data_IF_238939044551
#
_entry.id   IF_238939044551
#
_cell.length_a   1.000
_cell.length_b   1.000
_cell.length_c   1.000
_cell.angle_alpha   90.00
_cell.angle_beta   90.00
_cell.angle_gamma   90.00
#
_symmetry.space_group_name_H-M   'P 1'
#
loop_
_entity.id
_entity.type
_entity.pdbx_description
1 polymer ?
#
# COMPACT_ATOMS: atom_id res chain seq x y z
N UNK A 1 32.55 -7.70 -18.20
CA UNK A 1 31.15 -6.99 -18.88
C UNK A 1 31.38 -5.35 -18.27
N UNK A 2 31.63 -4.48 -19.57
CA UNK A 2 31.75 -3.31 -19.15
C UNK A 2 30.23 -2.67 -19.10
N UNK A 3 30.15 -1.89 -18.34
CA UNK A 3 28.59 -0.69 -17.91
C UNK A 3 28.50 -0.42 -18.95
N UNK A 4 29.29 -0.14 -20.13
CA UNK A 4 29.01 0.97 -21.15
C UNK A 4 28.54 0.31 -22.32
N UNK A 5 28.17 -1.27 -21.83
CA UNK A 5 26.62 -2.13 -22.89
C UNK A 5 25.51 -2.05 -22.38
N UNK A 6 24.99 -1.02 -21.74
CA UNK A 6 23.94 -1.21 -21.16
C UNK A 6 22.88 -0.41 -22.13
N UNK A 7 21.60 -1.55 -22.58
CA UNK A 7 20.53 -0.78 -23.40
C UNK A 7 20.04 0.82 -22.94
N UNK A 8 19.90 1.23 -23.64
CA UNK A 8 19.26 3.00 -22.95
C UNK A 8 17.64 2.45 -23.28
N UNK A 9 17.06 2.55 -22.26
CA UNK A 9 15.58 2.69 -22.63
C UNK A 9 14.68 3.89 -22.55
N UNK A 10 13.58 4.37 -23.06
CA UNK A 10 13.34 5.57 -22.65
C UNK A 10 12.04 5.51 -21.55
N UNK A 11 12.31 6.50 -20.47
CA UNK A 11 11.09 6.37 -19.72
C UNK A 11 9.27 5.84 -20.24
N UNK A 12 9.20 4.88 -19.95
CA UNK A 12 7.41 5.20 -19.36
C UNK A 12 6.99 5.96 -19.31
N UNK A 13 5.86 6.28 -19.93
CA UNK A 13 5.07 7.51 -19.58
C UNK A 13 4.46 7.08 -17.99
N UNK A 14 3.85 7.96 -17.35
CA UNK A 14 3.66 7.98 -15.85
C UNK A 14 2.34 7.63 -16.37
N UNK A 15 1.70 6.55 -15.66
CA UNK A 15 0.07 6.05 -15.57
C UNK A 15 -0.39 7.51 -15.47
N UNK A 16 -1.53 7.81 -15.55
CA UNK A 16 -2.73 8.72 -15.39
C UNK A 16 -3.00 7.96 -14.35
N UNK A 17 -3.45 9.04 -13.06
CA UNK A 17 -3.71 8.99 -11.80
C UNK A 17 -5.12 8.29 -12.00
N UNK A 18 -5.47 6.78 -11.94
CA UNK A 18 -6.90 6.40 -11.84
C UNK A 18 -7.57 7.02 -11.07
N UNK A 19 -9.01 7.53 -11.40
CA UNK A 19 -9.84 8.38 -11.16
C UNK A 19 -11.29 8.15 -10.68
N UNK A 20 -10.88 6.25 -10.40
CA UNK A 20 -11.60 4.93 -9.58
C UNK A 20 -11.87 5.23 -8.28
N UNK A 21 -12.77 5.89 -7.41
CA UNK A 21 -13.16 6.14 -6.01
C UNK A 21 -12.78 4.20 -6.06
N UNK A 22 -11.26 4.72 -4.91
CA UNK A 22 -10.84 2.63 -4.67
C UNK A 22 -11.69 2.29 -3.57
N UNK A 23 -12.06 0.95 -4.56
CA UNK A 23 -13.43 0.26 -3.79
C UNK A 23 -12.18 -0.27 -2.48
N UNK A 24 -13.10 -0.53 -1.37
CA UNK A 24 -12.20 -0.96 -0.22
C UNK A 24 -11.78 -2.14 -0.53
N UNK A 25 -10.57 -2.61 -0.59
CA UNK A 25 -10.20 -4.22 -1.04
C UNK A 25 -10.99 -5.01 0.27
N UNK A 26 -11.94 -6.02 -0.62
CA UNK A 26 -12.25 -6.84 0.52
C UNK A 26 -11.60 -8.39 -0.05
N UNK A 27 -11.03 -9.05 0.32
CA UNK A 27 -10.55 -10.12 0.08
C UNK A 27 -11.66 -11.64 0.47
N UNK A 28 -11.51 -11.83 -0.74
CA UNK A 28 -12.58 -13.29 -1.26
C UNK A 28 -11.76 -14.43 -1.02
N UNK A 29 -11.12 -14.54 0.45
CA UNK A 29 -10.42 -15.87 0.19
C UNK A 29 -11.02 -17.29 0.82
N UNK A 30 -10.72 -18.21 0.51
CA UNK A 30 -11.40 -19.32 0.99
C UNK A 30 -11.14 -19.54 2.41
N UNK A 31 -9.67 -19.84 2.45
CA UNK A 31 -8.60 -19.99 3.56
C UNK A 31 -8.33 -18.99 4.00
N UNK A 32 -8.35 -18.16 5.38
CA UNK A 32 -7.06 -16.67 5.28
C UNK A 32 -6.78 -17.14 6.41
N UNK A 33 -6.38 -17.84 6.95
CA UNK A 33 -5.25 -18.79 7.46
C UNK A 33 -4.05 -19.04 6.03
N UNK A 34 -4.18 -18.95 4.93
CA UNK A 34 -3.56 -19.25 3.81
C UNK A 34 -3.57 -17.67 2.88
N UNK A 35 -4.27 -17.75 2.51
CA UNK A 35 -4.88 -16.45 1.79
C UNK A 35 -4.62 -17.03 0.59
N UNK A 36 -5.93 -18.39 0.11
CA UNK A 36 -5.56 -19.74 -0.55
C UNK A 36 -4.09 -19.40 -1.23
N UNK A 37 -2.63 -19.69 -0.63
CA UNK A 37 -1.40 -20.05 -1.46
C UNK A 37 -1.14 -21.63 -0.88
N UNK A 38 -1.83 -21.83 0.04
CA UNK A 38 -1.61 -23.23 0.76
C UNK A 38 -1.06 -23.12 2.03
N UNK A 39 0.06 -21.83 2.07
CA UNK A 39 0.83 -22.09 3.16
C UNK A 39 0.58 -21.20 4.21
N UNK A 40 0.59 -21.27 5.76
CA UNK A 40 0.25 -20.46 6.44
C UNK A 40 1.05 -19.53 6.72
N UNK A 41 0.60 -18.00 6.43
CA UNK A 41 1.21 -17.12 6.75
C UNK A 41 2.10 -17.03 8.10
N UNK A 42 3.32 -16.44 7.58
CA UNK A 42 4.45 -16.22 8.60
C UNK A 42 3.98 -15.15 10.03
N UNK A 43 3.07 -14.25 9.82
CA UNK A 43 2.32 -13.35 11.12
C UNK A 43 1.85 -14.60 11.48
N UNK A 44 1.17 -15.26 10.96
CA UNK A 44 0.05 -16.18 11.85
C UNK A 44 0.73 -17.83 12.42
N UNK A 45 1.94 -17.82 11.81
CA UNK A 45 2.75 -18.98 12.03
C UNK A 45 3.63 -18.62 13.32
N UNK A 46 3.97 -17.00 13.61
CA UNK A 46 4.44 -16.21 14.77
C UNK A 46 3.72 -16.72 16.27
N UNK A 47 2.27 -17.02 16.00
CA UNK A 47 1.08 -16.87 17.13
C UNK A 47 1.29 -18.52 17.81
N UNK A 48 2.19 -19.36 17.35
CA UNK A 48 2.44 -20.73 17.42
C UNK A 48 3.79 -21.35 18.09
N UNK A 49 4.78 -20.34 17.31
CA UNK A 49 6.30 -20.52 17.05
C UNK A 49 7.10 -19.02 16.79
N UNK A 50 6.58 -18.20 17.92
CA UNK A 50 7.43 -17.23 17.76
C UNK A 50 8.64 -16.67 17.51
N UNK A 51 9.66 -17.74 17.15
CA UNK A 51 10.72 -17.62 16.96
C UNK A 51 10.58 -18.09 15.36
N UNK A 52 9.96 -18.18 14.34
CA UNK A 52 9.95 -18.74 13.23
C UNK A 52 10.40 -17.81 12.96
N UNK A 53 11.21 -18.37 11.28
CA UNK A 53 11.90 -17.40 10.46
C UNK A 53 11.84 -18.26 9.22
N UNK A 54 10.76 -17.27 8.62
CA UNK A 54 10.33 -17.56 7.02
C UNK A 54 11.64 -17.61 5.85
N UNK A 55 12.77 -17.06 6.43
CA UNK A 55 14.54 -17.07 5.37
C UNK A 55 14.70 -18.51 4.96
N UNK A 56 14.71 -18.74 6.62
CA UNK A 56 15.58 -20.38 7.50
C UNK A 56 14.82 -21.35 7.34
N UNK A 57 13.71 -21.36 8.11
CA UNK A 57 12.83 -22.59 8.46
C UNK A 57 11.77 -23.16 7.27
N UNK A 58 11.73 -24.15 7.62
CA UNK A 58 10.51 -25.03 6.29
C UNK A 58 8.79 -24.49 6.48
N UNK A 59 8.88 -23.82 5.02
CA UNK A 59 7.33 -23.54 4.86
C UNK A 59 6.44 -24.05 5.76
N UNK A 60 5.25 -23.55 6.12
CA UNK A 60 3.97 -24.34 7.11
C UNK A 60 3.04 -24.49 6.45
N UNK A 61 2.98 -25.91 6.10
CA UNK A 61 1.65 -26.37 5.47
C UNK A 61 0.47 -26.22 6.03
N UNK A 62 -0.97 -25.71 5.30
CA UNK A 62 -1.98 -25.00 5.61
C UNK A 62 -2.95 -27.24 5.45
N UNK A 63 -3.53 -27.51 6.59
CA UNK A 63 -3.91 -28.58 6.84
C UNK A 63 -5.15 -27.94 6.91
N UNK A 64 -5.92 -27.01 7.02
CA UNK A 64 -7.43 -27.11 7.25
C UNK A 64 -8.12 -27.42 6.58
N UNK A 65 -9.15 -28.54 7.14
CA UNK A 65 -10.10 -29.43 6.59
C UNK A 65 -11.00 -28.77 5.59
N UNK A 66 -11.20 -27.17 5.30
CA UNK A 66 -11.97 -26.62 4.44
C UNK A 66 -10.96 -26.10 3.21
N UNK A 67 -10.14 -26.29 3.23
CA UNK A 67 -8.73 -26.39 2.35
C UNK A 67 -7.94 -26.92 1.50
N UNK A 68 -8.31 -27.07 0.17
CA UNK A 68 -7.67 -27.77 -0.19
C UNK A 68 -6.25 -27.40 -1.44
N UNK A 69 -6.26 -25.62 -1.08
CA UNK A 69 -5.31 -25.37 -1.74
C UNK A 69 -3.44 -25.23 -1.70
N UNK A 70 -3.26 -26.34 -0.47
CA UNK A 70 -2.27 -27.04 -0.18
C UNK A 70 -1.68 -27.80 -1.53
N UNK A 71 -3.02 -28.73 -1.54
CA UNK A 71 -2.59 -29.94 -2.10
C UNK A 71 -2.88 -29.54 -4.06
N UNK A 72 -3.43 -28.13 -3.97
CA UNK A 72 -4.12 -28.13 -5.30
C UNK A 72 -2.58 -27.56 -5.54
N UNK A 73 -1.87 -26.22 -5.21
CA UNK A 73 -0.97 -25.84 -5.51
C UNK A 73 1.09 -26.38 -5.44
N UNK A 74 0.85 -27.42 -4.24
CA UNK A 74 2.52 -28.26 -3.71
C UNK A 74 2.31 -29.42 -4.03
N UNK A 75 1.32 -30.12 -3.90
CA UNK A 75 1.04 -31.49 -3.83
C UNK A 75 1.75 -32.35 -4.66
N UNK A 76 2.63 -31.99 -6.03
CA UNK A 76 3.62 -32.74 -6.93
C UNK A 76 5.20 -32.17 -5.71
N UNK A 77 5.05 -31.59 -4.98
CA UNK A 77 6.44 -31.51 -3.76
C UNK A 77 6.07 -32.16 -2.58
N UNK A 78 7.39 -32.87 -2.09
CA UNK A 78 7.50 -33.83 -0.73
C UNK A 78 7.37 -33.19 -0.04
N UNK A 79 6.31 -33.94 0.95
CA UNK A 79 5.75 -33.34 1.71
C UNK A 79 6.69 -32.92 2.46
N UNK A 80 7.72 -33.57 2.63
CA UNK A 80 9.46 -33.58 3.99
C UNK A 80 9.57 -32.09 3.62
N UNK A 81 9.65 -31.16 2.60
CA UNK A 81 9.84 -29.85 2.62
C UNK A 81 9.11 -29.05 3.60
N UNK A 82 8.03 -29.36 4.18
CA UNK A 82 7.00 -28.28 4.99
C UNK A 82 7.09 -28.60 6.43
N UNK A 83 6.86 -28.28 6.80
CA UNK A 83 6.25 -28.05 8.13
C UNK A 83 4.94 -28.97 8.67
N UNK A 84 4.38 -29.61 8.84
CA UNK A 84 3.14 -30.22 9.17
C UNK A 84 2.67 -29.98 10.49
N UNK A 85 2.89 -29.36 11.26
CA UNK A 85 3.11 -29.84 13.16
C UNK A 85 1.77 -28.81 13.13
N UNK A 86 1.46 -27.92 11.83
CA UNK A 86 -0.17 -27.26 12.43
C UNK A 86 -1.17 -28.19 11.96
N UNK A 87 -1.40 -28.78 12.87
CA UNK A 87 -2.21 -29.96 13.18
C UNK A 87 -4.15 -28.95 12.59
N UNK A 88 -4.85 -29.92 11.66
CA UNK A 88 -6.21 -28.78 11.16
C UNK A 88 -6.33 -28.29 12.16
N UNK A 89 -7.07 -28.19 13.19
CA UNK A 89 -7.51 -27.41 14.48
C UNK A 89 -6.58 -26.16 14.65
N UNK A 90 -5.13 -26.12 14.48
CA UNK A 90 -4.45 -25.09 14.58
C UNK A 90 -4.73 -24.05 13.20
N UNK A 91 -4.33 -24.92 12.18
CA UNK A 91 -5.06 -24.37 11.19
C UNK A 91 -6.59 -23.30 11.16
N UNK A 92 -7.55 -24.54 11.42
CA UNK A 92 -8.93 -24.11 11.73
C UNK A 92 -8.98 -22.43 12.73
N UNK A 93 -8.52 -22.44 14.24
CA UNK A 93 -8.21 -21.39 15.05
C UNK A 93 -7.22 -20.08 14.53
N UNK A 94 -6.09 -20.91 13.66
CA UNK A 94 -5.68 -19.06 12.76
C UNK A 94 -6.55 -18.58 11.92
N UNK A 95 -7.20 -19.49 10.98
CA UNK A 95 -8.25 -19.04 9.55
C UNK A 95 -9.47 -17.85 10.80
N UNK A 96 -10.10 -18.35 11.77
CA UNK A 96 -10.86 -18.03 12.46
C UNK A 96 -10.50 -16.38 13.21
N UNK A 97 -9.41 -16.52 13.48
CA UNK A 97 -8.72 -15.38 13.89
C UNK A 97 -8.26 -14.33 13.10
N UNK A 98 -7.76 -14.89 11.95
CA UNK A 98 -7.35 -13.89 10.54
C UNK A 98 -8.53 -13.05 9.63
N UNK A 99 -9.33 -13.54 9.42
CA UNK A 99 -10.74 -13.74 9.19
C UNK A 99 -11.52 -12.43 10.13
N UNK A 100 -11.25 -12.73 11.35
CA UNK A 100 -11.73 -11.35 12.23
C UNK A 100 -10.67 -10.46 11.73
N UNK A 101 -9.27 -10.38 12.37
CA UNK A 101 -8.86 -9.54 12.15
C UNK A 101 -8.71 -8.64 10.77
N UNK A 102 -9.25 -9.58 9.07
CA UNK A 102 -9.27 -8.61 8.72
C UNK A 102 -11.03 -7.45 8.78
N UNK A 103 -12.35 -8.66 9.44
CA UNK A 103 -13.09 -7.62 9.72
C UNK A 103 -12.58 -6.10 10.25
N UNK A 104 -11.61 -6.57 11.22
CA UNK A 104 -11.31 -5.15 11.96
C UNK A 104 -10.53 -4.42 10.86
N UNK A 105 -10.16 -4.87 10.19
CA UNK A 105 -9.05 -3.57 9.65
C UNK A 105 -10.33 -3.04 8.19
N UNK A 106 -11.10 -3.42 7.69
CA UNK A 106 -11.98 -3.41 6.43
C UNK A 106 -12.90 -1.96 7.64
N UNK A 107 -13.20 -2.42 8.93
CA UNK A 107 -14.01 -1.11 9.26
C UNK A 107 -13.23 -0.38 9.49
N UNK A 108 -11.45 -0.35 10.27
CA UNK A 108 -10.75 1.30 10.23
C UNK A 108 -10.65 1.56 8.92
N UNK A 109 -10.90 1.04 7.80
CA UNK A 109 -10.60 1.71 6.72
C UNK A 109 -11.92 2.34 5.75
N UNK A 110 -13.05 1.87 6.60
CA UNK A 110 -14.27 2.48 6.06
C UNK A 110 -13.77 3.89 6.76
N UNK A 111 -13.71 3.78 8.18
CA UNK A 111 -13.74 4.59 9.02
C UNK A 111 -12.76 6.15 8.66
N UNK A 112 -11.48 5.66 8.19
CA UNK A 112 -10.52 6.47 7.56
C UNK A 112 -11.42 7.51 6.29
N UNK A 113 -11.64 6.25 5.65
CA UNK A 113 -12.19 7.26 4.37
C UNK A 113 -13.47 8.08 4.65
N UNK A 114 -13.97 7.47 5.67
CA UNK A 114 -15.20 8.81 5.82
C UNK A 114 -14.40 10.10 6.78
N UNK A 115 -13.54 9.61 7.65
CA UNK A 115 -12.79 10.86 8.35
C UNK A 115 -12.41 11.58 6.90
N UNK A 116 -11.66 11.00 6.23
CA UNK A 116 -10.59 11.73 5.30
C UNK A 116 -11.62 12.72 4.22
N UNK A 117 -12.92 12.16 4.07
CA UNK A 117 -14.24 12.38 3.46
C UNK A 117 -14.44 13.61 3.70
N UNK A 118 -14.63 14.12 5.05
CA UNK A 118 -15.46 14.58 6.26
C UNK A 118 -13.75 15.96 6.50
N UNK A 119 -12.77 15.54 6.65
CA UNK A 119 -11.18 16.21 6.56
C UNK A 119 -11.34 16.68 5.39
N UNK A 120 -12.02 16.58 4.23
CA UNK A 120 -11.61 17.42 2.69
C UNK A 120 -11.52 19.46 3.25
N UNK A 121 -10.71 19.72 3.35
CA UNK A 121 -10.29 20.96 3.60
C UNK A 121 -11.39 21.92 2.38
N UNK A 122 -12.34 22.76 3.13
CA UNK A 122 -12.93 23.77 2.09
C UNK A 122 -11.85 24.14 1.18
N UNK A 123 -11.43 24.29 -0.46
CA UNK A 123 -11.18 24.44 -1.31
C UNK A 123 -10.78 23.51 -2.12
N UNK A 124 -10.85 22.28 -1.68
CA UNK A 124 -9.94 20.62 -2.08
C UNK A 124 -10.60 19.98 -2.87
N UNK A 125 -11.90 20.40 -3.31
CA UNK A 125 -12.39 20.47 -4.34
C UNK A 125 -11.81 20.42 -5.62
N UNK A 126 -12.22 19.51 -6.77
CA UNK A 126 -11.53 20.01 -8.67
C UNK A 126 -11.41 21.62 -8.48
N UNK A 127 -10.60 22.47 -8.84
CA UNK A 127 -10.72 23.66 -9.19
C UNK A 127 -11.84 24.32 -9.94
N UNK A 128 -13.34 24.66 -9.28
CA UNK A 128 -13.49 25.39 -10.01
C UNK A 128 -12.78 26.51 -11.00
N UNK A 129 -13.53 26.38 -12.35
CA UNK A 129 -12.69 27.02 -13.66
C UNK A 129 -12.50 28.69 -12.78
N UNK A 130 -13.44 29.13 -12.36
CA UNK A 130 -12.89 30.20 -11.85
C UNK A 130 -11.60 30.90 -10.87
N UNK A 131 -11.42 29.69 -10.34
CA UNK A 131 -10.15 29.57 -9.28
C UNK A 131 -8.53 29.16 -10.39
N UNK A 132 -9.05 28.24 -11.19
CA UNK A 132 -8.16 28.17 -12.28
C UNK A 132 -7.75 29.57 -13.16
N UNK A 133 -8.43 30.43 -13.18
CA UNK A 133 -8.25 31.82 -13.39
C UNK A 133 -7.54 32.57 -12.72
N UNK A 134 -8.08 32.59 -11.65
CA UNK A 134 -7.32 33.82 -10.47
C UNK A 134 -5.70 32.95 -10.68
N UNK A 135 -5.81 31.64 -11.04
CA UNK A 135 -4.41 31.22 -10.72
C UNK A 135 -3.41 31.49 -11.80
N UNK A 136 -3.92 31.30 -12.94
CA UNK A 136 -3.20 32.11 -14.04
C UNK A 136 -3.09 33.23 -14.32
N UNK A 137 -3.83 34.00 -13.30
CA UNK A 137 -4.03 35.68 -13.43
C UNK A 137 -2.47 36.32 -12.14
N UNK A 138 -2.85 35.14 -11.52
CA UNK A 138 -1.59 35.78 -10.32
C UNK A 138 -0.17 35.22 -10.60
N UNK A 139 -0.17 33.54 -11.29
CA UNK A 139 1.05 33.14 -11.82
C UNK A 139 1.82 34.51 -13.05
N UNK A 140 0.70 34.81 -13.88
CA UNK A 140 1.50 35.61 -15.40
C UNK A 140 1.53 37.39 -14.20
N UNK A 141 0.95 37.35 -13.34
CA UNK A 141 1.37 38.75 -12.41
C UNK A 141 2.76 38.30 -12.41
N UNK A 142 3.54 37.49 -11.57
CA UNK A 142 4.44 37.03 -10.80
C UNK A 142 5.83 36.63 -12.03
N UNK A 143 5.58 36.23 -13.04
CA UNK A 143 5.96 35.90 -14.15
C UNK A 143 6.44 37.36 -14.90
N UNK A 144 5.88 38.27 -14.48
CA UNK A 144 5.48 39.41 -14.83
C UNK A 144 6.63 40.53 -14.19
N UNK A 145 6.67 40.09 -12.56
CA UNK A 145 7.76 41.23 -12.23
C UNK A 145 9.06 40.95 -12.87
N UNK A 146 9.79 42.27 -12.81
CA UNK A 146 11.23 42.20 -13.24
C UNK A 146 12.46 41.65 -12.06
N UNK A 147 13.11 41.50 -12.63
CA UNK A 147 14.28 40.82 -11.29
C UNK A 147 14.51 41.92 -10.48
N UNK A 148 14.36 43.48 -10.85
CA UNK A 148 14.85 44.58 -10.07
C UNK A 148 13.95 44.90 -8.64
N UNK A 149 12.45 44.70 -9.28
CA UNK A 149 11.49 44.67 -8.20
C UNK A 149 11.27 43.05 -7.38
N UNK A 150 11.65 41.78 -7.94
CA UNK A 150 11.90 40.87 -7.35
C UNK A 150 13.17 40.96 -6.31
N UNK A 151 13.73 41.78 -6.60
CA UNK A 151 14.91 42.19 -5.61
C UNK A 151 14.50 43.29 -4.33
N UNK A 152 14.00 44.24 -4.72
CA UNK A 152 13.11 45.27 -4.14
C UNK A 152 11.89 44.41 -2.56
N UNK A 153 11.47 43.28 -3.61
CA UNK A 153 10.80 42.35 -2.61
C UNK A 153 10.98 42.23 -1.76
N UNK A 154 12.11 40.91 -2.07
CA UNK A 154 12.84 40.04 -1.74
C UNK A 154 13.46 41.39 -0.35
N UNK A 155 14.12 42.18 -0.36
CA UNK A 155 14.40 42.88 0.57
C UNK A 155 13.70 43.79 1.67
N UNK A 156 12.61 44.25 1.43
CA UNK A 156 11.71 44.56 2.37
C UNK A 156 11.13 43.16 2.66
N UNK A 157 10.61 42.00 2.12
CA UNK A 157 10.17 40.66 3.12
C UNK A 157 11.38 40.56 3.86
N UNK A 158 12.21 40.37 3.95
CA UNK A 158 13.40 39.82 4.66
C UNK A 158 14.04 40.70 5.99
N UNK A 159 13.20 42.22 6.00
CA UNK A 159 14.15 43.50 6.23
C UNK A 159 15.81 43.34 6.27
N UNK A 160 16.05 44.68 6.10
CA UNK A 160 16.79 45.17 6.35
C UNK A 160 17.78 44.27 7.98
N UNK A 161 18.52 43.44 7.42
CA UNK A 161 19.98 42.85 8.07
C UNK A 161 20.78 43.84 7.57
N UNK A 162 20.93 44.88 7.93
CA UNK A 162 22.23 45.81 7.45
C UNK A 162 23.02 46.23 8.75
N UNK A 163 23.45 45.50 9.10
CA UNK A 163 25.03 45.77 10.07
C UNK A 163 25.92 46.52 9.34
#
# INVERSE_FOLDING_TARGET
MNIDDLPNFEPLPLRKPKTEEEELFYPKWHCFCCSDSGIVRSHLVHLVMPNYNPDHDKWVACQNWDCTKFNDRWGNIDISNFDTRFLPGICQKLDLKHRQDWQQTITIQIEIKKLASSLKMPGSSDRTENSEQEVQQRKAEIEAISPEQWESMRKDYLGDDDE
#
